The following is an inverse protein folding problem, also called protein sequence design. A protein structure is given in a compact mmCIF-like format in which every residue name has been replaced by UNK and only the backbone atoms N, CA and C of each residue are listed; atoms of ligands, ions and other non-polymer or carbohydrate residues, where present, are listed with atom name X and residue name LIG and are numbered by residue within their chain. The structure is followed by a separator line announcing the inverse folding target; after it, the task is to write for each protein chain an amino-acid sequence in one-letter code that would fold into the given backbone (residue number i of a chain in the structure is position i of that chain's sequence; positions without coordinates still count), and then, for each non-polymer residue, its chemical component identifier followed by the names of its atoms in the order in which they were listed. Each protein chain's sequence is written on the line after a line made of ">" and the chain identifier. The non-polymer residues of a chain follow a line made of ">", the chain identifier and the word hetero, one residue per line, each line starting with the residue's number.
data_IF_218639169055
#
_entry.id   IF_218639169055
#
_cell.length_a   1.000
_cell.length_b   1.000
_cell.length_c   1.000
_cell.angle_alpha   90.00
_cell.angle_beta   90.00
_cell.angle_gamma   90.00
#
_symmetry.space_group_name_H-M   'P 1'
#
loop_
_entity.id
_entity.type
_entity.pdbx_description
1 polymer ?
#
# COMPACT_ATOMS: atom_id res chain seq x y z
N UNK A 1 -8.40 -15.87 -5.77
CA UNK A 1 -9.42 -14.62 -5.54
C UNK A 1 -9.91 -14.53 -4.19
N UNK A 2 -9.77 -15.14 -3.71
CA UNK A 2 -10.29 -14.54 -2.11
C UNK A 2 -8.80 -13.48 -1.40
N UNK A 3 -7.95 -13.34 -2.19
CA UNK A 3 -7.01 -12.01 -1.73
C UNK A 3 -7.96 -10.97 -2.45
N UNK A 4 -8.31 -10.83 -3.50
CA UNK A 4 -8.69 -10.06 -4.42
C UNK A 4 -10.35 -9.44 -3.14
N UNK A 5 -10.98 -9.90 -2.88
CA UNK A 5 -12.51 -10.12 -1.92
C UNK A 5 -11.64 -9.61 -0.28
N UNK A 6 -10.68 -9.99 0.18
CA UNK A 6 -10.28 -9.81 1.41
C UNK A 6 -9.69 -8.23 1.66
N UNK A 7 -8.82 -7.42 0.27
CA UNK A 7 -8.32 -7.00 0.45
C UNK A 7 -9.25 -5.59 0.02
N UNK A 8 -10.21 -5.68 -0.75
CA UNK A 8 -11.39 -5.21 -0.96
C UNK A 8 -12.07 -4.68 -0.18
N UNK A 9 -12.76 -5.65 0.92
CA UNK A 9 -13.38 -5.78 2.05
C UNK A 9 -12.44 -4.91 2.95
N UNK A 10 -11.44 -5.72 3.73
CA UNK A 10 -10.29 -4.44 4.35
C UNK A 10 -10.45 -3.44 3.83
N UNK A 11 -10.04 -2.79 2.64
CA UNK A 11 -10.12 -0.89 2.42
C UNK A 11 -11.32 -0.71 2.53
N UNK A 12 -12.39 -1.56 2.64
CA UNK A 12 -13.82 -0.61 2.26
C UNK A 12 -14.26 0.09 3.62
N UNK A 13 -14.02 -0.30 4.79
CA UNK A 13 -14.51 1.08 5.93
C UNK A 13 -13.47 2.09 5.92
N UNK A 14 -12.04 2.40 5.63
CA UNK A 14 -10.82 3.04 5.76
C UNK A 14 -10.46 3.10 7.31
N UNK A 15 -10.46 1.91 7.97
CA UNK A 15 -9.88 2.05 9.36
C UNK A 15 -8.85 0.97 9.25
N UNK A 16 -7.93 1.39 8.14
CA UNK A 16 -6.91 0.31 8.11
C UNK A 16 -5.47 1.42 7.64
N UNK A 17 -4.38 0.48 8.09
CA UNK A 17 -3.09 1.27 8.67
C UNK A 17 -2.85 2.29 7.48
N UNK A 18 -1.96 3.13 7.61
CA UNK A 18 -1.24 3.66 6.77
C UNK A 18 -0.12 4.01 7.66
N UNK A 19 1.00 4.04 6.19
CA UNK A 19 2.16 5.11 6.48
C UNK A 19 2.62 6.51 5.82
N UNK A 20 2.13 7.36 6.62
CA UNK A 20 2.19 8.83 6.35
C UNK A 20 3.48 8.91 5.41
N UNK A 21 4.23 8.80 5.58
CA UNK A 21 5.63 9.14 4.47
C UNK A 21 5.11 8.99 3.24
N UNK A 22 5.25 7.51 2.74
CA UNK A 22 4.36 6.79 1.65
C UNK A 22 3.24 7.10 0.90
N UNK A 23 2.55 8.14 1.98
CA UNK A 23 0.86 8.29 1.59
C UNK A 23 0.23 6.85 1.12
N UNK A 24 0.29 6.07 1.82
CA UNK A 24 0.03 4.27 1.30
C UNK A 24 -0.94 4.04 2.32
N UNK A 25 -1.46 2.57 1.96
CA UNK A 25 -2.17 1.37 2.93
C UNK A 25 -1.71 0.17 2.79
N UNK A 26 -0.22 -0.14 3.57
CA UNK A 26 -0.02 -2.01 3.43
C UNK A 26 -0.71 -2.83 3.90
N UNK A 27 -1.04 -2.77 4.87
CA UNK A 27 -2.12 -3.63 5.25
C UNK A 27 -3.02 -4.48 4.14
N UNK A 28 -3.49 -3.63 3.66
CA UNK A 28 -4.96 -3.84 2.72
C UNK A 28 -4.63 -4.78 1.31
N UNK A 29 -3.49 -4.59 1.70
CA UNK A 29 -2.94 -5.41 -0.23
C UNK A 29 -1.88 -6.37 0.51
N UNK A 30 -1.43 -6.59 1.81
CA UNK A 30 -0.26 -7.56 1.90
C UNK A 30 -0.85 -8.40 3.08
N UNK A 31 -1.27 -8.38 3.40
CA UNK A 31 -2.40 -9.27 4.85
C UNK A 31 -3.11 -10.07 3.82
N UNK A 32 -4.32 -9.85 2.63
CA UNK A 32 -5.04 -10.70 2.16
C UNK A 32 -4.00 -11.48 1.16
N UNK A 33 -2.81 -10.98 0.45
CA UNK A 33 -2.32 -11.93 -0.09
C UNK A 33 -1.39 -12.83 0.61
N UNK A 34 -0.80 -12.00 1.26
CA UNK A 34 -0.32 -13.52 2.76
C UNK A 34 -0.69 -14.67 3.17
N UNK A 35 -2.04 -13.81 3.49
CA UNK A 35 -2.52 -15.30 4.09
C UNK A 35 -3.32 -16.59 2.76
N UNK A 36 -3.67 -15.67 1.86
CA UNK A 36 -4.11 -16.76 0.69
C UNK A 36 -3.05 -17.91 0.26
N UNK A 37 -1.30 -16.76 0.31
CA UNK A 37 -0.19 -17.62 -0.21
C UNK A 37 0.03 -18.90 1.11
N UNK A 38 -0.18 -18.62 1.96
CA UNK A 38 -0.07 -19.60 3.12
C UNK A 38 -0.65 -20.35 3.01
N UNK A 39 -1.77 -20.58 3.14
CA UNK A 39 -3.13 -21.49 2.69
C UNK A 39 -2.85 -22.39 1.69
N UNK A 40 -2.71 -21.44 0.15
CA UNK A 40 -2.16 -22.32 -1.31
C UNK A 40 -0.88 -22.88 -0.96
N UNK A 41 0.17 -22.85 0.22
CA UNK A 41 1.00 -23.33 0.04
C UNK A 41 1.50 -24.23 1.51
N UNK A 42 0.96 -24.35 2.25
CA UNK A 42 0.45 -24.80 3.64
C UNK A 42 1.60 -24.69 4.18
N UNK A 43 1.87 -22.92 4.80
CA UNK A 43 2.79 -22.62 5.56
C UNK A 43 2.56 -22.11 6.77
N UNK A 44 3.45 -22.16 7.94
CA UNK A 44 2.92 -21.93 9.59
C UNK A 44 3.37 -20.51 9.56
N UNK A 45 2.74 -19.92 10.60
CA UNK A 45 2.61 -18.09 11.35
C UNK A 45 3.96 -17.30 10.93
N UNK A 46 5.20 -18.36 11.33
CA UNK A 46 6.39 -17.87 10.72
C UNK A 46 6.70 -17.43 9.27
N UNK A 47 6.66 -17.94 8.50
CA UNK A 47 6.74 -17.62 7.03
C UNK A 47 5.63 -16.48 6.61
N UNK A 48 3.94 -16.81 7.22
CA UNK A 48 3.49 -15.58 7.15
C UNK A 48 3.78 -14.03 7.60
N UNK A 49 4.37 -14.31 9.11
CA UNK A 49 5.00 -12.97 9.33
C UNK A 49 6.30 -12.70 9.01
N UNK A 50 6.93 -13.04 8.10
CA UNK A 50 8.50 -13.31 7.60
C UNK A 50 7.96 -12.16 6.13
N UNK A 51 6.89 -13.24 5.59
CA UNK A 51 6.11 -12.35 4.12
C UNK A 51 5.48 -11.23 4.62
N UNK A 52 4.83 -10.88 5.22
CA UNK A 52 4.35 -9.88 5.55
C UNK A 52 5.40 -8.54 5.59
N UNK A 53 6.59 -8.62 6.74
CA UNK A 53 7.52 -7.52 6.85
C UNK A 53 8.03 -7.46 5.86
N UNK A 54 8.34 -8.57 4.68
CA UNK A 54 9.04 -8.11 3.63
C UNK A 54 8.14 -7.78 2.27
N UNK A 55 7.16 -7.48 2.53
CA UNK A 55 5.94 -6.79 2.13
C UNK A 55 5.91 -5.55 2.27
N UNK A 56 5.47 -5.27 3.48
CA UNK A 56 5.97 -3.73 3.91
C UNK A 56 7.22 -3.02 3.57
N UNK A 57 8.03 -3.87 3.64
CA UNK A 57 9.84 -3.38 3.44
C UNK A 57 9.54 -3.05 2.02
N UNK A 58 8.80 -3.64 0.88
CA UNK A 58 9.07 -3.17 -0.42
C UNK A 58 8.29 -2.34 -0.66
N UNK A 59 6.46 -2.47 -0.13
CA UNK A 59 5.79 -1.72 -0.60
C UNK A 59 6.08 -0.02 -0.48
N UNK A 60 6.28 -0.20 1.33
CA UNK A 60 6.69 1.13 1.89
C UNK A 60 7.94 1.71 1.24
N UNK A 61 9.02 1.28 0.75
CA UNK A 61 10.26 2.39 0.25
C UNK A 61 10.31 2.42 -0.79
N UNK A 62 8.81 1.31 -1.70
CA UNK A 62 8.76 2.12 -3.29
C UNK A 62 7.89 3.66 -3.39
N UNK A 63 7.08 3.67 -1.99
CA UNK A 63 6.19 4.76 -2.02
C UNK A 63 7.12 5.81 -1.87
N UNK A 64 8.28 5.92 -0.75
CA UNK A 64 8.83 6.83 -0.40
C UNK A 64 9.92 7.01 -1.50
N UNK A 65 10.70 6.20 -2.17
CA UNK A 65 11.19 6.38 -3.66
C UNK A 65 10.81 7.07 -4.67
N UNK A 66 9.25 6.95 -4.67
CA UNK A 66 8.60 7.54 -5.64
C UNK A 66 8.03 8.86 -5.37
N UNK A 67 8.25 9.23 -4.30
CA UNK A 67 7.46 10.84 -3.90
C UNK A 67 6.15 10.92 -3.89
N UNK A 68 5.52 10.40 -3.29
CA UNK A 68 3.81 10.14 -2.87
C UNK A 68 3.53 11.73 -3.50
N UNK A 69 3.67 12.94 -3.52
CA UNK A 69 3.29 14.19 -3.85
C UNK A 69 3.17 13.71 -5.76
N UNK A 70 4.12 13.79 -6.10
CA UNK A 70 4.87 13.51 -7.41
C UNK A 70 3.61 11.98 -7.79
N UNK A 71 3.83 11.07 -7.39
CA UNK A 71 2.95 10.05 -7.72
C UNK A 71 1.57 10.37 -7.79
N UNK A 72 1.13 10.65 -6.83
CA UNK A 72 -0.47 11.30 -6.81
C UNK A 72 -0.70 12.96 -8.06
N UNK A 73 0.44 13.36 -7.99
CA UNK A 73 -0.55 14.46 -9.36
C UNK A 73 -0.19 13.85 -10.75
N UNK A 74 0.16 12.73 -11.21
CA UNK A 74 0.14 11.88 -12.05
C UNK A 74 -0.66 11.03 -12.13
N UNK A 75 -1.88 11.17 -11.00
CA UNK A 75 -3.17 10.61 -11.40
C UNK A 75 -2.96 9.24 -10.68
N UNK A 76 -1.95 8.52 -9.68
CA UNK A 76 -1.81 7.19 -9.41
C UNK A 76 -2.19 6.90 -8.01
N UNK A 77 -2.45 6.26 -7.50
CA UNK A 77 -2.94 5.55 -6.16
C UNK A 77 -1.95 4.98 -5.80
N UNK A 78 -0.92 5.23 -4.64
CA UNK A 78 0.38 4.33 -4.16
C UNK A 78 -0.02 2.78 -3.58
N UNK A 79 -1.34 3.02 -3.10
CA UNK A 79 -1.87 1.94 -2.21
C UNK A 79 -1.75 0.65 -3.30
N UNK A 80 -2.08 1.15 -4.63
CA UNK A 80 -2.67 0.03 -5.55
C UNK A 80 -1.17 -0.28 -6.80
N UNK A 81 -0.47 0.73 -6.81
CA UNK A 81 0.79 0.44 -7.79
C UNK A 81 2.01 0.13 -6.58
N UNK A 82 2.65 0.84 -5.43
CA UNK A 82 3.13 0.22 -4.38
C UNK A 82 2.91 -0.96 -4.26
N UNK A 83 1.66 -1.44 -3.77
CA UNK A 83 1.32 -2.34 -3.12
C UNK A 83 1.00 -3.80 -4.51
N UNK A 84 1.14 -4.05 -5.42
CA UNK A 84 1.44 -4.92 -6.51
C UNK A 84 2.81 -5.26 -6.24
N UNK A 85 4.02 -4.63 -5.90
CA UNK A 85 5.57 -4.96 -5.73
C UNK A 85 5.41 -5.51 -4.22
N UNK A 86 4.62 -4.80 -3.12
CA UNK A 86 4.91 -5.44 -1.74
C UNK A 86 3.94 -6.80 -1.67
N UNK A 87 2.86 -6.61 -2.92
CA UNK A 87 2.16 -8.26 -2.43
C UNK A 87 2.87 -9.32 -2.83
N UNK A 88 3.24 -8.94 -4.40
CA UNK A 88 4.25 -10.08 -4.96
C UNK A 88 5.52 -10.28 -4.13
N UNK A 89 6.33 -9.58 -2.96
CA UNK A 89 7.26 -9.78 -2.66
C UNK A 89 6.94 -11.22 -1.41
N UNK A 90 5.48 -10.41 -0.55
CA UNK A 90 5.62 -10.88 0.45
C UNK A 90 4.93 -12.38 -0.45
N UNK A 91 4.25 -12.88 -1.37
CA UNK A 91 3.77 -14.27 -1.78
C UNK A 91 5.23 -14.83 -2.22
N UNK A 92 5.88 -13.97 -2.93
CA UNK A 92 7.25 -14.69 -3.71
C UNK A 92 7.70 -15.42 -2.32
N UNK A 93 8.04 -14.87 -1.32
CA UNK A 93 8.50 -15.13 0.11
C UNK A 93 8.17 -16.60 0.94
N UNK A 94 6.97 -16.30 0.64
CA UNK A 94 6.15 -17.07 1.31
C UNK A 94 6.21 -18.95 0.25
N UNK A 95 5.76 -18.67 -1.02
CA UNK A 95 6.15 -19.46 -1.94
C UNK A 95 7.42 -20.15 -1.96
N UNK A 96 8.52 -19.51 -1.53
CA UNK A 96 9.61 -19.77 -1.62
C UNK A 96 10.21 -19.95 -2.15
N UNK A 97 10.24 -18.55 -3.66
CA UNK A 97 11.03 -18.19 -5.14
C UNK A 97 12.50 -18.40 -4.43
N UNK A 98 13.15 -18.39 -5.45
CA UNK A 98 14.39 -18.20 -5.83
C UNK A 98 15.14 -16.99 -6.09
N UNK A 99 15.97 -16.49 -5.61
CA UNK A 99 16.41 -14.98 -5.67
C UNK A 99 16.02 -14.47 -7.58
N UNK A 100 16.43 -15.20 -8.20
CA UNK A 100 15.84 -15.28 -9.88
C UNK A 100 14.40 -15.22 -10.56
N UNK A 101 13.63 -16.05 -9.01
CA UNK A 101 11.84 -16.21 -9.60
C UNK A 101 11.62 -14.57 -8.97
N UNK A 102 12.32 -14.50 -8.01
CA UNK A 102 11.88 -13.03 -7.20
C UNK A 102 11.97 -12.26 -8.27
N UNK A 103 13.20 -11.75 -8.89
CA UNK A 103 13.58 -10.73 -9.82
C UNK A 103 12.50 -10.65 -10.80
N UNK A 104 12.04 -12.11 -11.67
CA UNK A 104 10.79 -12.05 -12.20
C UNK A 104 9.40 -11.88 -12.11
N UNK A 105 9.34 -12.17 -10.86
CA UNK A 105 8.29 -11.99 -10.74
C UNK A 105 7.87 -10.31 -10.34
N UNK A 106 9.09 -9.22 -9.34
CA UNK A 106 8.98 -8.60 -9.68
C UNK A 106 8.56 -7.61 -10.54
N UNK A 107 9.62 -7.98 -11.84
CA UNK A 107 9.12 -7.62 -12.81
C UNK A 107 7.86 -7.88 -13.56
N UNK A 108 6.99 -8.51 -13.50
CA UNK A 108 5.77 -8.91 -14.15
C UNK A 108 4.76 -8.09 -13.17
N UNK A 109 5.11 -7.53 -11.64
CA UNK A 109 4.02 -6.93 -11.33
C UNK A 109 4.16 -5.37 -11.46
N UNK A 110 5.55 -4.94 -12.15
CA UNK A 110 5.46 -3.66 -12.64
C UNK A 110 4.36 -3.54 -13.60
N UNK A 111 4.47 -4.49 -14.66
CA UNK A 111 3.87 -4.34 -15.91
C UNK A 111 1.58 -4.49 -15.23
N UNK A 112 1.44 -4.91 -14.16
CA UNK A 112 0.28 -4.81 -13.34
C UNK A 112 -0.56 -3.63 -12.15
N UNK A 113 1.01 -3.09 -11.91
CA UNK A 113 1.02 -1.94 -10.61
C UNK A 113 0.11 -0.87 -11.52
N UNK A 114 -1.06 -1.02 -11.40
CA UNK A 114 -2.00 0.24 -11.45
C UNK A 114 -2.87 0.95 -10.39
N UNK A 115 -3.76 1.92 -10.65
CA UNK A 115 -4.37 2.42 -9.75
C UNK A 115 -5.03 3.73 -10.17
N UNK A 116 -5.80 4.38 -10.70
CA UNK A 116 -6.27 5.62 -11.22
C UNK A 116 -7.22 6.12 -10.21
N UNK A 117 -6.79 7.37 -9.79
CA UNK A 117 -7.47 8.31 -8.69
C UNK A 117 -8.43 9.52 -8.91
N UNK A 118 -9.00 9.33 -10.07
CA UNK A 118 -10.35 9.32 -11.03
C UNK A 118 -11.98 9.03 -9.54
N UNK A 119 -11.42 7.89 -8.72
CA UNK A 119 -12.11 7.98 -8.25
C UNK A 119 -12.80 9.36 -6.76
N UNK A 120 -11.69 10.33 -7.03
CA UNK A 120 -12.02 11.21 -6.35
C UNK A 120 -12.50 12.56 -6.69
N UNK A 121 -13.09 12.46 -8.06
CA UNK A 121 -13.92 13.56 -8.34
C UNK A 121 -15.59 13.58 -8.28
N UNK A 122 -15.59 11.77 -8.22
CA UNK A 122 -17.21 11.73 -7.92
C UNK A 122 -16.94 10.64 -6.61
N UNK A 123 -16.21 10.43 -5.63
CA UNK A 123 -16.44 9.36 -4.48
C UNK A 123 -16.84 8.30 -4.70
N UNK A 124 -15.87 7.39 -6.33
CA UNK A 124 -16.57 6.02 -6.77
C UNK A 124 -16.21 5.01 -5.74
N UNK A 125 -16.30 3.83 -5.88
CA UNK A 125 -15.78 3.09 -4.53
C UNK A 125 -14.70 1.81 -5.30
N UNK A 126 -14.33 2.57 -6.41
CA UNK A 126 -13.02 1.93 -6.89
C UNK A 126 -11.59 1.73 -6.31
N UNK A 127 -11.93 3.20 -5.55
CA UNK A 127 -10.37 3.41 -4.45
C UNK A 127 -10.43 1.66 -3.48
N UNK A 128 -11.26 1.08 -2.97
CA UNK A 128 -11.53 0.19 -2.29
C UNK A 128 -11.22 -1.29 -3.10
N UNK A 129 -11.40 -0.62 -4.56
CA UNK A 129 -10.69 -2.20 -5.30
C UNK A 129 -9.59 -2.31 -5.42
N UNK A 130 -8.72 -1.32 -5.42
CA UNK A 130 -7.17 -1.06 -5.69
C UNK A 130 -6.35 -2.31 -5.19
N UNK A 131 -6.23 -1.95 -3.41
CA UNK A 131 -5.63 -2.88 -2.76
C UNK A 131 -5.82 -4.20 -3.02
N UNK A 132 -7.28 -4.59 -2.83
CA UNK A 132 -7.73 -5.88 -3.64
C UNK A 132 -6.91 -6.75 -5.00
N UNK A 133 -6.86 -5.32 -5.90
CA UNK A 133 -6.17 -5.71 -7.34
C UNK A 133 -4.70 -6.13 -6.99
N UNK A 134 -4.09 -5.52 -6.12
CA UNK A 134 -3.01 -5.26 -5.92
C UNK A 134 -2.49 -6.71 -5.05
N UNK A 135 -3.01 -7.32 -4.22
CA UNK A 135 -3.40 -8.28 -4.23
C UNK A 135 -3.04 -9.84 -4.83
N UNK A 136 -3.99 -9.14 -5.54
CA UNK A 136 -4.53 -10.04 -6.97
C UNK A 136 -3.04 -10.70 -7.52
N UNK A 137 -2.86 -9.23 -8.29
CA UNK A 137 -1.70 -9.24 -9.05
C UNK A 137 -0.20 -10.07 -8.41
N UNK A 138 -0.06 -9.43 -7.09
CA UNK A 138 1.06 -10.03 -6.53
C UNK A 138 1.07 -11.53 -6.35
N UNK A 139 0.02 -12.28 -6.10
CA UNK A 139 0.13 -13.73 -6.41
C UNK A 139 0.23 -14.40 -7.61
N UNK A 140 -0.58 -13.75 -9.00
CA UNK A 140 -0.63 -13.98 -10.36
C UNK A 140 1.23 -13.71 -10.85
N UNK A 141 1.80 -12.45 -10.04
CA UNK A 141 3.28 -12.51 -10.88
C UNK A 141 4.16 -13.52 -10.30
N UNK A 142 3.84 -13.68 -9.05
CA UNK A 142 4.54 -14.30 -7.93
C UNK A 142 4.36 -16.56 -8.82
N UNK A 143 3.36 -16.62 -9.17
CA UNK A 143 2.88 -17.54 -9.93
C UNK A 143 3.26 -17.78 -11.16
N UNK A 144 3.42 -16.99 -11.64
CA UNK A 144 4.13 -17.25 -13.29
C UNK A 144 5.88 -17.11 -13.77
N UNK A 145 6.16 -16.23 -12.48
CA UNK A 145 7.60 -16.40 -12.39
C UNK A 145 8.35 -17.68 -11.40
N UNK A 146 7.43 -18.18 -10.81
CA UNK A 146 7.30 -20.12 -9.85
C UNK A 146 7.55 -20.72 -11.06
N UNK A 147 6.62 -20.56 -12.52
CA UNK A 147 6.62 -21.40 -13.39
C UNK A 147 7.17 -20.65 -14.53
N UNK A 148 8.04 -19.89 -13.92
CA UNK A 148 9.72 -19.62 -15.54
C UNK A 148 8.95 -18.47 -16.39
N UNK A 149 8.24 -17.65 -16.35
CA UNK A 149 7.84 -16.87 -16.65
C UNK A 149 8.50 -15.89 -16.28
N UNK A 150 9.51 -14.82 -17.70
CA UNK A 150 10.50 -13.88 -17.23
C UNK A 150 10.13 -12.65 -17.51
N UNK A 151 9.82 -11.41 -16.12
CA UNK A 151 10.33 -10.49 -16.36
C UNK A 151 11.04 -9.35 -16.23
N UNK A 152 11.17 -8.13 -16.80
CA UNK A 152 12.45 -6.64 -17.05
C UNK A 152 13.37 -6.90 -15.33
N UNK A 153 14.54 -7.06 -15.25
CA UNK A 153 15.39 -7.16 -14.19
C UNK A 153 15.15 -5.43 -13.66
N UNK A 154 15.12 -4.79 -14.19
CA UNK A 154 15.41 -3.16 -14.11
C UNK A 154 14.24 -2.72 -13.82
N UNK A 155 13.18 -2.76 -13.62
CA UNK A 155 11.62 -2.67 -13.09
C UNK A 155 11.30 -1.99 -12.41
N UNK A 156 12.37 -1.51 -11.46
CA UNK A 156 12.58 -0.58 -10.58
C UNK A 156 13.03 1.03 -11.21
N UNK A 157 14.16 0.82 -12.08
CA UNK A 157 14.85 1.98 -12.19
C UNK A 157 15.36 1.85 -13.80
N UNK A 158 15.18 0.99 -14.25
CA UNK A 158 15.40 1.10 -15.88
C UNK A 158 14.31 2.43 -16.34
N UNK A 159 15.14 2.19 -17.77
CA UNK A 159 14.43 3.47 -18.19
C UNK A 159 12.71 3.69 -18.78
N UNK A 160 12.53 2.49 -18.68
CA UNK A 160 10.74 2.91 -18.20
C UNK A 160 10.54 1.96 -17.17
N UNK A 161 10.92 2.15 -16.33
CA UNK A 161 11.32 1.47 -14.82
C UNK A 161 10.23 2.36 -14.11
N UNK A 162 9.43 1.71 -12.84
CA UNK A 162 8.68 2.21 -12.14
C UNK A 162 8.62 3.36 -11.75
N UNK A 163 10.09 4.06 -10.95
CA UNK A 163 10.75 4.77 -10.65
C UNK A 163 10.49 6.02 -11.93
N UNK A 164 10.93 5.68 -12.93
CA UNK A 164 10.87 6.68 -13.81
C UNK A 164 9.93 6.99 -14.60
N UNK A 165 8.52 5.69 -14.81
CA UNK A 165 7.09 5.98 -14.98
C UNK A 165 5.93 6.93 -14.40
N UNK A 166 6.18 6.32 -13.24
CA UNK A 166 5.33 6.73 -12.26
C UNK A 166 5.39 7.57 -11.26
N UNK A 167 6.27 8.44 -11.78
CA UNK A 167 6.90 9.76 -11.02
C UNK A 167 7.86 10.48 -11.72
N UNK A 168 8.06 11.98 -11.72
CA UNK A 168 8.10 12.94 -11.90
C UNK A 168 9.68 13.27 -11.35
N UNK A 169 10.55 13.21 -9.83
CA UNK A 169 10.86 13.48 -9.37
C UNK A 169 11.09 12.21 -8.46
N UNK A 170 11.54 11.13 -8.55
CA UNK A 170 11.69 9.84 -7.58
C UNK A 170 13.06 10.34 -6.90
N UNK A 171 13.12 9.72 -5.77
CA UNK A 171 14.58 9.33 -4.98
C UNK A 171 14.79 7.90 -5.05
N UNK A 172 15.56 7.39 -5.83
CA UNK A 172 15.64 6.16 -6.08
C UNK A 172 16.56 5.58 -5.26
N UNK A 173 17.35 6.66 -4.39
CA UNK A 173 18.25 5.99 -3.30
C UNK A 173 17.62 5.18 -1.81
N UNK A 174 16.30 6.18 -2.02
CA UNK A 174 15.40 5.54 -0.69
C UNK A 174 14.93 4.26 -0.91
N UNK A 175 14.80 3.55 -1.81
CA UNK A 175 14.17 2.08 -2.00
C UNK A 175 15.66 1.28 -1.35
N UNK A 176 16.59 1.85 -0.78
CA UNK A 176 16.96 1.14 0.36
C UNK A 176 17.77 1.71 1.21
N UNK A 177 17.54 3.27 1.74
CA UNK A 177 17.68 3.70 2.82
C UNK A 177 17.44 3.25 3.65
N UNK A 178 18.46 2.80 5.11
CA UNK A 178 17.74 2.09 6.03
C UNK A 178 17.40 0.50 6.03
N UNK A 179 18.14 -0.39 4.86
CA UNK A 179 17.63 -1.11 5.01
C UNK A 179 18.06 -2.48 5.58
N UNK A 180 17.67 -2.77 7.07
CA UNK A 180 18.24 -4.29 7.87
C UNK A 180 18.49 -3.16 9.09
N UNK A 181 18.22 -1.65 9.77
CA UNK A 181 18.78 -1.10 10.39
C UNK A 181 17.46 -1.30 11.31
N UNK A 182 15.72 -0.76 10.60
CA UNK A 182 14.36 -1.08 11.15
C UNK A 182 13.40 -1.62 10.21
N UNK A 183 12.43 -1.89 10.74
CA UNK A 183 11.16 -2.34 9.68
C UNK A 183 10.38 -1.56 9.19
N UNK A 184 9.94 -0.91 8.34
CA UNK A 184 8.67 0.07 7.91
C UNK A 184 7.25 -0.32 8.56
N UNK A 185 7.36 -1.24 8.51
CA UNK A 185 6.00 -1.64 9.44
C UNK A 185 5.69 -1.75 10.88
N UNK A 186 6.79 -1.31 11.60
CA UNK A 186 6.86 -0.59 12.91
C UNK A 186 6.50 1.05 12.71
N UNK A 187 6.62 1.90 11.96
CA UNK A 187 6.14 3.29 11.00
C UNK A 187 5.12 3.75 10.58
N UNK A 188 4.21 2.44 10.76
CA UNK A 188 2.79 2.48 10.26
C UNK A 188 1.97 2.84 11.38
N UNK A 189 0.16 3.19 11.14
CA UNK A 189 -0.48 3.94 12.19
C UNK A 189 -1.74 3.61 11.73
N UNK A 190 -2.24 2.77 13.15
CA UNK A 190 -3.97 2.41 12.38
C UNK A 190 -4.78 3.79 12.95
N UNK A 191 -5.83 3.98 11.72
CA UNK A 191 -6.62 5.10 11.88
C UNK A 191 -7.84 5.05 13.14
N UNK A 192 -7.91 5.92 14.29
CA UNK A 192 -8.95 6.00 15.22
C UNK A 192 -10.54 5.62 14.57
N UNK A 193 -10.62 6.88 13.64
CA UNK A 193 -12.02 6.50 12.82
C UNK A 193 -11.89 6.67 11.78
N UNK A 194 -13.22 6.01 11.16
CA UNK A 194 -13.22 5.46 9.50
C UNK A 194 -13.41 6.69 8.55
N UNK A 195 -12.32 6.71 8.63
CA UNK A 195 -12.46 8.57 7.42
C UNK A 195 -10.75 8.63 6.25
N UNK A 196 -10.61 9.64 5.76
CA UNK A 196 -9.45 9.47 5.08
C UNK A 196 -8.02 10.30 6.43
N UNK A 197 -7.12 9.91 5.98
CA UNK A 197 -6.03 10.56 7.21
C UNK A 197 -6.37 11.47 7.77
N UNK A 198 -6.28 12.79 6.63
CA UNK A 198 -6.15 14.56 6.97
C UNK A 198 -7.04 14.62 7.51
N UNK A 199 -8.74 14.24 7.62
CA UNK A 199 -10.07 14.19 8.98
C UNK A 199 -9.23 13.88 10.11
N UNK A 200 -8.25 12.96 10.22
CA UNK A 200 -8.22 12.25 11.98
C UNK A 200 -8.25 13.46 12.68
N UNK A 201 -6.90 14.23 12.66
CA UNK A 201 -6.54 15.44 13.64
C UNK A 201 -7.54 16.31 14.03
N UNK A 202 -8.50 16.83 12.87
CA UNK A 202 -9.50 17.68 13.13
C UNK A 202 -10.67 16.74 13.95
N UNK A 203 -11.24 15.47 13.90
CA UNK A 203 -12.58 15.11 14.71
C UNK A 203 -11.52 14.98 16.14
N UNK A 204 -10.47 14.42 16.13
CA UNK A 204 -9.96 14.14 17.11
C UNK A 204 -9.78 16.09 17.93
N UNK A 205 -9.40 16.94 17.49
CA UNK A 205 -9.54 18.04 18.10
C UNK A 205 -10.58 18.43 18.63
N UNK A 206 -11.63 18.37 17.20
CA UNK A 206 -13.18 18.65 17.61
C UNK A 206 -14.10 17.94 19.09
N UNK A 207 -13.57 16.37 19.00
CA UNK A 207 -13.89 15.62 20.05
C UNK A 207 -13.42 15.50 21.59
N UNK A 208 -12.13 16.51 21.55
CA UNK A 208 -11.36 16.73 22.02
C UNK A 208 -12.38 18.60 23.39
N UNK A 209 -12.24 18.96 22.23
CA UNK A 209 -13.45 20.32 22.72
C UNK A 209 -14.45 20.29 23.12
N UNK A 210 -15.32 19.20 22.09
CA UNK A 210 -16.40 19.06 22.62
C UNK A 210 -16.97 17.76 24.18
N UNK A 211 -16.28 17.15 24.33
CA UNK A 211 -15.42 16.37 26.09
C UNK A 211 -15.14 17.34 26.92
N UNK A 212 -14.55 18.43 26.79
CA UNK A 212 -13.93 19.18 27.84
C UNK A 212 -14.86 19.82 28.07
N UNK A 213 -15.62 20.76 27.23
CA UNK A 213 -16.58 21.91 27.57
C UNK A 213 -17.94 21.32 27.35
N UNK A 214 -18.26 20.14 27.19
CA UNK A 214 -19.81 19.68 27.01
C UNK A 214 -20.70 20.44 26.35
N UNK A 215 -20.09 20.77 25.03
CA UNK A 215 -20.86 21.63 24.02
C UNK A 215 -21.90 20.55 23.49
N UNK A 216 -22.85 21.14 22.94
CA UNK A 216 -24.03 20.39 22.53
C UNK A 216 -24.06 20.66 20.70
N UNK A 217 -24.66 20.36 19.85
CA UNK A 217 -24.71 20.88 18.60
C UNK A 217 -25.57 22.01 18.50
N UNK A 218 -26.48 22.49 19.37
CA UNK A 218 -26.97 23.73 19.37
C UNK A 218 -26.51 24.74 19.52
N UNK A 219 -25.12 24.42 20.34
CA UNK A 219 -24.37 25.38 20.76
C UNK A 219 -23.56 26.52 19.86
N UNK A 220 -23.28 25.49 18.81
CA UNK A 220 -22.61 25.76 18.08
C UNK A 220 -23.20 27.02 16.54
N UNK A 221 -22.44 27.92 16.57
CA UNK A 221 -22.86 29.25 15.76
C UNK A 221 -22.31 28.52 14.57
N UNK A 222 -20.31 28.17 14.65
CA UNK A 222 -19.36 28.32 13.59
C UNK A 222 -18.66 27.40 13.71
N UNK A 223 -18.02 26.59 13.04
CA UNK A 223 -16.69 26.28 12.95
C UNK A 223 -15.34 26.28 12.16
N UNK A 224 -14.37 26.31 12.52
CA UNK A 224 -13.29 26.72 10.96
C UNK A 224 -12.65 25.91 11.40
N UNK A 225 -11.60 25.13 10.68
CA UNK A 225 -10.94 24.14 10.42
C UNK A 225 -10.07 24.62 9.82
N UNK A 226 -8.61 24.35 10.48
CA UNK A 226 -7.50 24.50 9.60
C UNK A 226 -6.89 23.61 8.86
N UNK A 227 -6.99 22.99 7.73
CA UNK A 227 -6.20 21.78 7.19
C UNK A 227 -4.85 22.20 6.37
N UNK A 228 -3.55 20.81 6.41
CA UNK A 228 -2.92 20.74 5.27
C UNK A 228 -3.18 21.14 4.10
N UNK A 229 -2.58 21.88 2.90
CA UNK A 229 -3.10 22.20 1.80
C UNK A 229 -1.78 20.91 1.46
N UNK A 230 -2.66 19.72 0.33
CA UNK A 230 -1.94 19.40 0.23
C UNK A 230 -1.69 19.17 -0.96
#
# INVERSE_FOLDING_TARGET
>A
YSALANGTAAHSLELDDVNNEASLHPGVAIFPAAIAACEMANKSGKEFVEGVILGYEVMIRLGKALGPREHYSRGFHPTGTCGTFGATAAVSKILGLSKQQMLNALGLAGSQAAGSMEFLTQGAWSKRMHPGWAAHNGIIASLLAKNGFTGPSSIIEGRFGFLHAYSDDASPEKVIDGLGDDFEILKCSIKPHACCRYMQPSIDAILQIINENKIKPDDIEKITLGILQA
#
